data_IF_086223547202
#
_entry.id   IF_086223547202
#
_cell.length_a   1.000
_cell.length_b   1.000
_cell.length_c   1.000
_cell.angle_alpha   90.00
_cell.angle_beta   90.00
_cell.angle_gamma   90.00
#
_symmetry.space_group_name_H-M   'P 1'
#
loop_
_entity.id
_entity.type
_entity.pdbx_description
1 polymer ?
#
# COMPACT_ATOMS: atom_id res chain seq x y z
N UNK A 1 40.99 62.18 46.94
CA UNK A 1 40.80 62.82 45.58
C UNK A 1 39.55 62.20 44.62
N UNK A 2 38.28 61.95 44.68
CA UNK A 2 37.85 61.32 44.38
C UNK A 2 35.84 62.01 44.48
N UNK A 3 36.16 62.53 44.90
CA UNK A 3 34.79 63.29 44.64
C UNK A 3 34.49 64.20 43.68
N UNK A 4 35.45 65.06 43.09
CA UNK A 4 35.13 66.18 41.99
C UNK A 4 34.59 64.93 40.94
N UNK A 5 35.58 63.98 40.80
CA UNK A 5 34.90 62.98 39.43
C UNK A 5 33.63 62.58 39.99
N UNK A 6 33.60 62.11 40.81
CA UNK A 6 31.46 61.74 41.05
C UNK A 6 30.38 62.51 40.53
N UNK A 7 30.98 64.11 41.00
CA UNK A 7 30.20 65.01 40.69
C UNK A 7 29.94 65.07 39.14
N UNK A 8 31.01 65.40 38.43
CA UNK A 8 30.79 65.22 36.74
C UNK A 8 30.37 63.99 36.24
N UNK A 9 30.28 63.48 37.00
CA UNK A 9 29.56 62.20 36.63
C UNK A 9 27.81 62.19 36.78
N UNK A 10 27.91 62.42 37.61
CA UNK A 10 25.97 62.94 38.37
C UNK A 10 25.44 63.57 36.98
N UNK A 11 26.22 64.96 37.09
CA UNK A 11 26.06 66.09 35.55
C UNK A 11 25.59 65.07 34.74
N UNK A 12 26.56 63.97 33.89
CA UNK A 12 26.69 63.43 32.71
C UNK A 12 25.28 62.72 32.49
N UNK A 13 24.88 61.92 33.87
CA UNK A 13 23.80 61.22 34.11
C UNK A 13 22.74 61.35 33.68
N UNK A 14 22.64 62.90 35.00
CA UNK A 14 21.11 64.00 34.45
C UNK A 14 20.72 64.66 33.39
N UNK A 15 22.28 65.03 32.34
CA UNK A 15 22.34 65.17 31.18
C UNK A 15 21.20 64.40 30.37
N UNK A 16 22.13 62.71 30.12
CA UNK A 16 21.77 61.52 29.70
C UNK A 16 20.19 61.53 29.74
N UNK A 17 19.49 61.42 31.06
CA UNK A 17 18.46 61.25 31.33
C UNK A 17 17.40 62.37 30.91
N UNK A 18 18.06 63.67 30.88
CA UNK A 18 17.29 64.54 30.05
C UNK A 18 16.87 64.28 28.62
N UNK A 19 17.80 64.25 28.37
CA UNK A 19 17.64 63.71 26.27
C UNK A 19 16.68 62.45 25.95
N UNK A 20 16.79 61.54 27.45
CA UNK A 20 16.14 60.12 27.27
C UNK A 20 15.09 60.96 27.62
N UNK A 21 14.14 61.88 28.39
CA UNK A 21 12.91 62.17 28.97
C UNK A 21 12.70 62.89 27.81
N UNK A 22 13.49 63.39 26.86
CA UNK A 22 12.89 64.08 25.35
C UNK A 22 12.67 63.02 23.97
N UNK A 23 12.81 61.77 23.97
CA UNK A 23 12.97 60.97 23.32
C UNK A 23 11.76 59.99 23.72
N UNK A 24 11.45 59.72 24.74
CA UNK A 24 10.75 58.60 25.41
C UNK A 24 9.42 59.35 25.95
N UNK A 25 8.84 58.34 26.06
CA UNK A 25 6.92 58.51 26.68
C UNK A 25 6.72 59.03 28.11
N UNK A 26 7.91 59.75 28.48
CA UNK A 26 7.85 59.88 29.98
C UNK A 26 8.75 61.62 30.19
N UNK A 27 7.72 62.44 30.22
CA UNK A 27 7.75 63.79 29.55
C UNK A 27 8.18 64.80 30.84
N UNK A 28 8.08 63.65 32.44
CA UNK A 28 8.10 63.79 33.30
C UNK A 28 9.84 63.43 34.15
N UNK A 29 10.23 62.73 33.34
CA UNK A 29 11.86 62.73 33.57
C UNK A 29 12.96 64.07 33.04
N UNK A 30 12.15 64.52 32.02
CA UNK A 30 12.96 65.64 31.20
C UNK A 30 12.76 66.81 32.27
N UNK A 31 11.78 66.96 32.55
CA UNK A 31 11.77 68.37 33.94
C UNK A 31 12.49 67.82 35.14
N UNK A 32 12.44 67.02 35.97
CA UNK A 32 13.20 66.48 36.82
C UNK A 32 15.04 66.34 36.27
N UNK A 33 14.94 65.99 35.80
CA UNK A 33 16.44 65.85 35.31
C UNK A 33 17.00 66.94 34.73
N UNK A 34 16.70 68.27 34.43
CA UNK A 34 16.71 69.15 33.97
C UNK A 34 17.04 69.74 35.12
N UNK A 35 16.33 69.90 36.01
CA UNK A 35 16.26 70.46 37.23
C UNK A 35 17.79 69.95 37.68
N UNK A 36 17.72 68.66 38.28
CA UNK A 36 18.71 68.17 38.74
C UNK A 36 20.27 68.28 38.08
N UNK A 37 20.20 68.50 36.98
CA UNK A 37 21.65 69.11 35.98
C UNK A 37 21.94 70.77 36.31
N UNK A 38 20.39 71.74 36.85
CA UNK A 38 20.93 72.85 37.37
C UNK A 38 21.57 73.02 38.60
N UNK A 39 20.76 72.16 39.73
CA UNK A 39 21.21 72.45 40.93
C UNK A 39 23.48 71.48 41.08
N UNK A 40 22.93 70.21 40.11
CA UNK A 40 24.55 70.16 40.20
C UNK A 40 25.36 70.85 39.77
N UNK A 41 25.31 71.20 38.66
CA UNK A 41 26.02 72.24 38.44
C UNK A 41 26.42 73.42 39.24
N UNK A 42 25.26 73.94 39.78
CA UNK A 42 25.36 75.14 40.69
C UNK A 42 26.44 74.55 42.17
N UNK A 43 26.22 73.31 42.27
CA UNK A 43 27.02 72.64 43.25
C UNK A 43 28.32 72.56 42.96
N UNK A 44 28.57 72.08 41.67
CA UNK A 44 30.42 72.37 41.32
C UNK A 44 30.96 74.14 41.11
N UNK A 45 30.33 74.68 40.72
CA UNK A 45 30.46 76.41 40.89
C UNK A 45 30.36 76.69 42.35
N UNK A 46 29.95 75.98 43.41
CA UNK A 46 29.79 76.19 44.82
C UNK A 46 31.18 76.09 45.39
N UNK A 47 31.54 74.73 45.14
CA UNK A 47 32.06 73.53 45.32
C UNK A 47 33.14 73.22 45.14
N UNK A 48 34.34 73.88 45.62
CA UNK A 48 35.74 74.04 45.25
C UNK A 48 36.25 72.84 46.37
N UNK A 49 35.54 72.78 47.88
CA UNK A 49 36.27 71.79 48.65
C UNK A 49 34.82 71.51 49.72
N UNK A 50 33.50 71.64 49.49
CA UNK A 50 32.56 71.27 50.35
C UNK A 50 31.65 70.27 50.60
N UNK A 51 32.40 69.12 51.63
CA UNK A 51 31.64 67.64 51.37
C UNK A 51 30.58 67.70 51.52
N UNK A 52 29.63 69.12 52.57
CA UNK A 52 28.15 68.78 52.97
C UNK A 52 27.35 69.29 51.69
N UNK A 53 28.00 69.89 50.24
CA UNK A 53 27.56 70.00 48.92
C UNK A 53 27.88 68.51 48.24
N UNK A 54 28.78 68.01 48.44
CA UNK A 54 29.72 66.76 47.62
C UNK A 54 28.57 65.58 47.82
N UNK A 55 27.96 65.49 48.98
CA UNK A 55 27.27 64.38 50.05
C UNK A 55 25.74 64.42 49.20
N UNK A 56 25.09 66.06 48.83
CA UNK A 56 23.74 66.44 48.33
C UNK A 56 23.84 66.05 46.47
N UNK A 57 25.25 66.07 46.31
CA UNK A 57 25.18 65.87 45.10
C UNK A 57 24.79 64.53 45.34
N UNK A 58 25.81 63.46 45.53
CA UNK A 58 25.77 62.13 45.02
C UNK A 58 24.28 61.68 46.09
N UNK A 59 23.27 62.07 46.69
CA UNK A 59 22.33 61.61 47.40
C UNK A 59 20.93 62.08 46.22
N UNK A 60 21.36 62.98 45.66
CA UNK A 60 20.22 63.42 43.73
C UNK A 60 20.82 62.66 43.05
N UNK A 61 21.94 62.60 42.53
CA UNK A 61 22.87 61.88 41.64
C UNK A 61 21.93 59.67 41.93
N UNK A 62 22.22 59.90 42.67
CA UNK A 62 21.17 58.41 42.91
C UNK A 62 19.63 58.31 43.06
N UNK A 63 19.21 59.26 43.22
CA UNK A 63 17.83 59.68 43.09
C UNK A 63 17.28 59.01 41.75
N UNK A 64 17.74 60.34 40.97
CA UNK A 64 17.88 60.22 39.36
C UNK A 64 18.24 59.15 38.76
N UNK A 65 19.02 58.10 39.21
CA UNK A 65 19.57 56.98 38.44
C UNK A 65 18.45 56.18 38.93
N UNK A 66 18.24 55.69 40.32
CA UNK A 66 17.10 55.18 40.51
C UNK A 66 15.51 55.13 39.63
N UNK A 67 15.54 56.83 39.10
CA UNK A 67 14.16 56.56 38.47
C UNK A 67 14.16 56.25 37.05
N UNK A 68 15.17 56.65 36.68
CA UNK A 68 16.00 56.16 35.03
C UNK A 68 15.81 54.48 35.17
N UNK A 69 16.92 54.12 35.95
CA UNK A 69 16.81 52.61 35.73
C UNK A 69 14.97 52.05 35.77
N UNK A 70 14.26 52.29 36.83
CA UNK A 70 12.93 52.73 36.90
C UNK A 70 12.20 52.18 35.69
N UNK A 71 12.43 53.42 35.21
CA UNK A 71 11.56 53.50 34.19
C UNK A 71 11.72 52.64 32.84
N UNK A 72 13.40 52.51 32.85
CA UNK A 72 13.98 51.71 31.30
C UNK A 72 13.63 50.34 31.64
N UNK A 73 13.13 49.36 33.14
CA UNK A 73 13.12 48.41 33.28
C UNK A 73 11.66 48.29 33.21
N UNK A 74 10.64 48.89 33.56
CA UNK A 74 9.09 48.80 33.41
C UNK A 74 8.40 49.66 32.49
N UNK A 75 8.86 50.47 32.06
CA UNK A 75 7.77 51.17 30.75
C UNK A 75 6.79 52.26 31.17
N UNK A 76 5.43 52.14 30.46
CA UNK A 76 4.41 53.56 30.58
C UNK A 76 3.91 52.94 32.13
N UNK A 77 3.75 51.93 32.58
CA UNK A 77 2.73 51.25 33.44
C UNK A 77 2.67 51.90 34.87
N UNK A 78 4.41 51.59 35.23
CA UNK A 78 4.83 52.48 36.05
C UNK A 78 4.80 54.02 36.51
N UNK A 79 4.39 54.34 35.52
CA UNK A 79 4.69 55.83 35.20
C UNK A 79 3.98 57.05 35.92
N UNK A 80 2.80 56.18 36.57
CA UNK A 80 1.32 56.74 37.46
C UNK A 80 1.91 57.93 38.59
N UNK A 81 2.55 56.78 39.73
CA UNK A 81 3.13 57.25 40.98
C UNK A 81 4.43 57.67 41.11
N UNK A 82 5.06 57.33 40.03
CA UNK A 82 6.72 57.78 39.46
C UNK A 82 6.29 59.43 39.45
N UNK A 83 5.41 59.35 38.25
CA UNK A 83 5.20 60.76 37.70
C UNK A 83 4.86 62.12 38.72
N UNK A 84 4.43 61.51 39.94
CA UNK A 84 3.90 62.54 41.06
C UNK A 84 4.94 62.59 41.74
N UNK A 85 5.59 61.22 42.40
CA UNK A 85 7.14 61.44 43.00
C UNK A 85 8.27 62.60 42.19
N UNK A 86 8.10 62.24 41.39
CA UNK A 86 8.89 63.03 40.14
C UNK A 86 8.94 64.56 40.06
N UNK A 87 7.21 64.70 39.54
CA UNK A 87 6.88 65.82 39.89
C UNK A 87 7.32 66.88 41.62
N UNK A 88 6.88 66.29 42.55
CA UNK A 88 7.05 66.71 44.05
C UNK A 88 8.71 67.00 43.88
N UNK A 89 9.69 66.06 43.34
CA UNK A 89 11.31 66.33 43.25
C UNK A 89 11.56 67.60 42.45
N UNK A 90 10.77 67.29 41.34
CA UNK A 90 11.19 68.41 40.25
C UNK A 90 11.38 69.65 40.96
N UNK A 91 9.84 70.15 41.50
CA UNK A 91 9.51 71.12 42.16
C UNK A 91 10.68 72.06 43.56
N UNK A 92 11.13 70.10 44.14
CA UNK A 92 11.54 70.59 45.48
C UNK A 92 13.16 70.62 45.15
N UNK A 93 13.48 70.73 43.85
CA UNK A 93 14.95 70.94 43.01
C UNK A 93 14.99 72.19 42.74
N UNK A 94 14.09 72.81 41.82
CA UNK A 94 13.96 73.46 41.96
C UNK A 94 14.19 75.47 42.33
N UNK A 95 13.09 74.89 43.68
CA UNK A 95 13.58 76.04 44.87
C UNK A 95 14.98 76.12 45.54
N UNK A 96 15.26 74.26 45.69
CA UNK A 96 16.67 74.43 45.99
C UNK A 96 17.57 74.94 45.01
N UNK A 97 17.75 75.19 43.73
CA UNK A 97 18.40 76.74 42.35
C UNK A 97 18.35 77.56 43.23
N UNK A 98 16.75 78.45 43.48
CA UNK A 98 16.76 79.46 43.73
C UNK A 98 16.81 79.97 45.05
N UNK A 99 17.02 79.01 46.02
CA UNK A 99 17.73 79.29 47.52
C UNK A 99 19.18 79.20 47.27
N UNK A 100 20.12 77.70 46.72
CA UNK A 100 21.12 78.02 46.58
C UNK A 100 21.98 79.32 45.54
N UNK A 101 21.29 79.91 44.55
CA UNK A 101 21.66 81.02 43.97
C UNK A 101 21.70 82.46 44.79
N UNK A 102 20.64 82.52 45.61
CA UNK A 102 20.57 83.67 46.25
C UNK A 102 21.33 83.83 47.68
N UNK A 103 21.97 82.48 48.29
CA UNK A 103 22.57 82.15 49.22
C UNK A 103 24.60 83.01 48.74
N UNK A 104 24.24 82.25 47.55
CA UNK A 104 25.36 82.34 47.28
C UNK A 104 26.71 83.56 47.20
N UNK A 105 26.21 84.75 47.76
CA UNK A 105 26.89 85.88 48.20
C UNK A 105 27.45 85.95 49.36
N UNK A 106 26.91 84.42 50.35
CA UNK A 106 28.17 84.35 51.41
C UNK A 106 28.11 82.86 51.49
N UNK A 107 29.40 82.20 51.58
CA UNK A 107 29.87 81.44 52.27
C UNK A 107 29.17 80.13 52.86
N UNK A 108 29.34 81.23 54.17
CA UNK A 108 28.93 80.91 55.33
C UNK A 108 27.32 80.76 55.34
N UNK A 109 26.53 81.20 54.45
CA UNK A 109 24.88 81.05 54.25
C UNK A 109 24.57 79.73 54.03
N UNK A 110 25.19 79.36 53.07
CA UNK A 110 25.08 77.86 52.59
C UNK A 110 25.03 76.42 53.72
N UNK A 111 25.95 77.01 54.28
CA UNK A 111 26.06 75.66 55.25
C UNK A 111 25.10 75.52 55.93
N UNK A 112 25.09 76.79 56.97
CA UNK A 112 23.71 76.76 57.96
C UNK A 112 22.28 76.34 57.22
N UNK A 113 21.99 77.44 55.59
CA UNK A 113 20.98 76.67 55.19
C UNK A 113 21.17 74.94 54.62
N UNK A 114 21.45 74.53 54.26
CA UNK A 114 21.99 72.95 54.31
C UNK A 114 21.54 71.95 55.49
N UNK A 115 21.84 72.47 56.55
CA UNK A 115 21.67 71.94 58.19
C UNK A 115 20.83 72.52 58.94
N UNK A 116 19.90 73.85 58.63
CA UNK A 116 18.81 74.59 58.90
C UNK A 116 17.41 73.85 58.70
N UNK A 117 17.53 73.55 56.93
CA UNK A 117 16.53 73.12 56.65
C UNK A 117 16.83 71.41 55.92
N UNK A 118 17.46 70.82 56.68
CA UNK A 118 18.10 69.82 56.40
C UNK A 118 17.66 68.72 54.98
N UNK A 119 18.07 69.82 53.94
CA UNK A 119 17.83 69.37 52.21
C UNK A 119 18.22 67.52 51.96
N UNK A 120 19.18 66.94 52.98
CA UNK A 120 19.40 65.82 52.79
C UNK A 120 18.59 64.83 53.61
N UNK A 121 17.78 65.50 54.34
CA UNK A 121 16.67 64.20 54.98
C UNK A 121 15.53 64.50 53.58
N UNK A 122 15.46 65.60 53.05
CA UNK A 122 14.45 65.60 51.91
C UNK A 122 14.26 64.66 50.62
N UNK A 123 16.06 65.09 50.26
CA UNK A 123 16.41 63.87 48.85
C UNK A 123 16.08 62.16 49.55
N UNK A 124 16.66 61.92 50.75
CA UNK A 124 16.63 60.77 51.20
C UNK A 124 15.64 60.01 51.38
N UNK A 125 14.57 61.35 51.97
CA UNK A 125 12.94 60.69 51.24
C UNK A 125 12.21 60.58 50.23
N UNK A 126 12.77 61.25 49.35
CA UNK A 126 12.32 61.12 47.70
C UNK A 126 13.11 59.47 47.54
N UNK A 127 13.97 59.19 47.70
CA UNK A 127 15.15 58.64 47.47
C UNK A 127 14.19 56.95 48.02
N UNK A 128 14.10 56.68 49.14
CA UNK A 128 13.17 56.20 50.03
C UNK A 128 12.17 55.37 48.88
N UNK A 129 10.55 56.39 48.96
CA UNK A 129 10.01 56.59 47.85
C UNK A 129 9.72 56.35 46.54
N UNK A 130 10.72 56.66 46.21
CA UNK A 130 10.82 55.64 44.33
C UNK A 130 11.62 54.18 44.68
N UNK A 131 12.22 53.85 45.76
CA UNK A 131 12.65 52.55 46.02
C UNK A 131 11.38 51.87 46.79
N UNK A 132 10.54 52.42 46.89
CA UNK A 132 8.84 51.71 47.33
C UNK A 132 8.03 51.26 46.60
N UNK A 133 8.05 52.47 45.49
CA UNK A 133 6.98 52.18 44.65
C UNK A 133 8.07 51.66 43.44
N UNK A 134 9.20 51.18 43.51
CA UNK A 134 9.68 49.93 42.36
C UNK A 134 9.29 48.53 42.99
N UNK A 135 9.82 48.65 44.45
CA UNK A 135 9.10 47.48 45.22
C UNK A 135 7.87 46.98 44.77
N UNK A 136 6.91 47.64 44.65
CA UNK A 136 5.45 47.71 44.96
C UNK A 136 5.24 46.94 43.77
N UNK A 137 5.78 47.82 42.18
CA UNK A 137 5.60 47.48 41.26
C UNK A 137 6.08 45.57 40.88
N UNK A 138 7.56 45.77 41.45
CA UNK A 138 7.91 44.17 40.76
C UNK A 138 7.02 43.16 41.56
N UNK A 139 6.47 42.99 42.85
CA UNK A 139 5.52 42.36 43.38
C UNK A 139 4.47 42.10 42.29
N UNK A 140 3.77 43.32 42.22
CA UNK A 140 2.76 42.97 41.40
C UNK A 140 2.72 42.72 40.08
N UNK A 141 3.87 42.96 39.17
CA UNK A 141 4.30 42.38 38.43
C UNK A 141 5.01 40.68 37.90
N UNK A 142 5.55 40.21 39.47
CA UNK A 142 4.97 38.70 39.46
C UNK A 142 4.14 38.55 39.88
N UNK A 143 3.37 39.22 40.80
CA UNK A 143 2.04 38.14 40.93
C UNK A 143 1.24 38.21 39.37
N UNK A 144 0.76 39.24 38.95
CA UNK A 144 0.42 38.99 37.39
C UNK A 144 0.78 38.50 36.63
N UNK A 145 2.04 37.94 36.48
CA UNK A 145 3.06 37.01 35.63
C UNK A 145 2.76 35.73 36.49
N UNK A 146 2.56 35.30 37.26
CA UNK A 146 2.35 34.02 37.99
C UNK A 146 0.63 33.68 37.64
N UNK A 147 -0.25 34.82 37.54
CA UNK A 147 -1.63 34.22 37.65
C UNK A 147 -1.68 33.92 35.70
N UNK A 148 -1.34 34.85 34.58
CA UNK A 148 -1.03 34.59 33.31
C UNK A 148 -0.53 33.36 32.75
N UNK A 149 0.46 33.07 33.72
CA UNK A 149 1.26 31.62 33.70
C UNK A 149 0.30 30.39 34.21
N UNK A 150 -0.23 30.65 35.50
CA UNK A 150 -1.44 29.57 35.80
C UNK A 150 -2.65 29.65 34.97
N UNK A 151 -2.89 30.66 33.86
CA UNK A 151 -4.24 30.62 33.24
C UNK A 151 -3.53 29.77 31.75
N UNK A 152 -2.10 30.09 31.19
CA UNK A 152 -2.04 29.63 30.52
C UNK A 152 -1.95 28.04 30.60
N UNK A 153 -0.99 27.64 31.89
CA UNK A 153 -1.22 26.24 32.06
C UNK A 153 -2.14 25.26 32.11
N UNK A 154 -3.53 26.14 32.84
CA UNK A 154 -4.70 25.27 32.81
C UNK A 154 -5.33 24.91 31.39
N UNK A 155 -5.05 26.27 30.68
CA UNK A 155 -5.43 25.84 29.13
C UNK A 155 -4.70 24.97 28.47
N UNK A 156 -3.52 24.63 28.03
CA UNK A 156 -2.70 23.42 28.28
C UNK A 156 -3.09 22.41 28.76
N UNK A 157 -2.92 22.14 29.95
CA UNK A 157 -3.82 20.80 31.02
C UNK A 157 -5.42 20.43 29.79
N UNK A 158 -6.27 21.50 29.82
CA UNK A 158 -7.25 21.06 29.25
C UNK A 158 -7.47 20.83 28.13
N UNK A 159 -6.53 21.12 27.14
CA UNK A 159 -6.02 21.06 25.92
C UNK A 159 -5.34 19.87 25.57
N UNK A 160 -4.86 19.54 26.50
CA UNK A 160 -3.72 17.87 26.49
C UNK A 160 -4.97 16.94 26.98
N UNK A 161 -5.83 17.12 27.97
CA UNK A 161 -6.69 16.11 28.23
C UNK A 161 -8.17 16.01 27.12
N UNK A 162 -8.79 16.39 26.12
CA UNK A 162 -9.39 16.97 25.08
C UNK A 162 -8.60 15.87 24.14
N UNK A 163 -7.59 16.42 23.95
CA UNK A 163 -6.81 15.39 22.65
C UNK A 163 -6.15 14.14 22.92
N UNK A 164 -6.30 14.02 24.73
CA UNK A 164 -6.18 12.54 25.06
C UNK A 164 -7.54 11.75 24.99
N UNK A 165 -8.65 12.05 25.20
CA UNK A 165 -9.57 11.58 24.70
C UNK A 165 -9.94 11.44 23.34
N UNK A 166 -9.65 12.50 22.25
CA UNK A 166 -9.94 12.13 21.31
C UNK A 166 -9.26 11.03 20.71
N UNK A 167 -8.02 10.95 21.18
CA UNK A 167 -6.94 9.73 20.51
C UNK A 167 -7.78 8.29 20.68
N UNK A 168 -8.47 8.78 21.95
CA UNK A 168 -9.13 7.25 22.84
C UNK A 168 -9.78 6.64 21.79
N UNK A 169 -10.98 7.69 21.51
CA UNK A 169 -11.98 7.45 20.41
C UNK A 169 -12.10 7.43 19.52
N UNK A 170 -10.91 7.80 18.76
CA UNK A 170 -10.24 7.44 17.46
C UNK A 170 -9.77 5.68 17.73
N UNK A 171 -8.97 5.64 18.27
CA UNK A 171 -8.48 4.15 18.61
C UNK A 171 -9.68 3.39 18.61
N UNK A 172 -10.51 3.64 19.72
CA UNK A 172 -11.56 2.57 19.63
C UNK A 172 -12.59 2.67 18.61
N UNK A 173 -12.79 3.81 17.56
CA UNK A 173 -13.85 3.54 16.36
C UNK A 173 -12.70 2.85 15.17
N UNK A 174 -11.36 2.76 15.40
CA UNK A 174 -10.56 2.13 14.37
C UNK A 174 -10.79 0.84 14.50
N UNK A 175 -10.99 0.07 16.25
CA UNK A 175 -10.57 -1.31 16.58
C UNK A 175 -11.84 -1.64 16.05
N UNK A 176 -13.48 -0.93 16.15
CA UNK A 176 -14.37 -1.55 15.89
C UNK A 176 -14.31 -1.72 14.43
N UNK A 177 -14.30 -0.93 13.61
CA UNK A 177 -14.34 -0.92 12.16
C UNK A 177 -13.26 -2.05 12.10
N UNK A 178 -12.40 -2.58 12.50
CA UNK A 178 -11.58 -3.36 12.24
C UNK A 178 -12.32 -4.93 12.79
N UNK A 179 -12.67 -5.13 13.71
CA UNK A 179 -13.88 -5.76 14.41
C UNK A 179 -14.54 -6.41 13.28
N UNK A 180 -15.64 -5.23 12.80
CA UNK A 180 -16.70 -5.60 11.72
C UNK A 180 -16.26 -5.71 10.50
N UNK A 181 -14.90 -5.45 9.99
CA UNK A 181 -14.36 -6.13 8.56
C UNK A 181 -13.80 -7.39 8.86
N UNK A 182 -13.54 -7.98 9.85
CA UNK A 182 -13.01 -9.30 10.17
C UNK A 182 -13.87 -10.09 10.54
N UNK A 183 -15.10 -9.89 11.02
CA UNK A 183 -16.29 -10.58 10.99
C UNK A 183 -17.01 -11.14 9.64
N UNK A 184 -16.69 -9.85 8.68
CA UNK A 184 -17.48 -9.99 7.10
C UNK A 184 -16.66 -10.70 6.36
N UNK A 185 -15.59 -10.43 6.39
CA UNK A 185 -14.33 -11.82 5.93
C UNK A 185 -14.86 -13.40 6.12
N UNK A 186 -14.82 -13.61 7.48
CA UNK A 186 -15.24 -14.40 8.46
C UNK A 186 -16.57 -15.11 7.66
N UNK A 187 -17.76 -14.35 7.84
CA UNK A 187 -18.60 -14.95 7.36
C UNK A 187 -18.56 -15.09 5.37
N UNK A 188 -17.98 -14.38 4.86
CA UNK A 188 -17.69 -14.83 3.31
C UNK A 188 -16.84 -16.04 3.21
N UNK A 189 -15.72 -16.00 3.74
CA UNK A 189 -15.06 -17.46 3.86
C UNK A 189 -15.97 -19.20 4.29
N UNK A 190 -16.76 -18.68 4.99
CA UNK A 190 -17.60 -19.58 5.69
C UNK A 190 -18.96 -19.91 4.53
N UNK A 191 -19.77 -19.00 3.92
CA UNK A 191 -19.91 -19.01 2.81
C UNK A 191 -19.61 -18.98 1.47
N UNK A 192 -18.88 -19.11 1.04
CA UNK A 192 -17.74 -19.57 0.06
C UNK A 192 -17.30 -21.40 0.55
N UNK A 193 -16.83 -21.45 1.78
CA UNK A 193 -16.06 -22.99 1.71
C UNK A 193 -17.53 -23.85 1.36
N UNK A 194 -18.64 -23.15 2.26
CA UNK A 194 -19.97 -24.47 2.11
C UNK A 194 -20.62 -24.79 0.52
N UNK A 195 -20.57 -23.49 -0.42
CA UNK A 195 -20.66 -23.11 -1.93
C UNK A 195 -19.89 -24.15 -2.69
N UNK A 196 -18.62 -24.37 -2.20
CA UNK A 196 -17.74 -24.96 -2.86
C UNK A 196 -17.30 -26.44 -2.56
N UNK A 197 -17.74 -26.57 -1.26
CA UNK A 197 -17.77 -28.37 -1.03
C UNK A 197 -19.54 -28.60 -1.45
N UNK A 198 -20.29 -28.12 -1.89
CA UNK A 198 -21.61 -28.51 -2.75
C UNK A 198 -21.39 -28.76 -3.86
N UNK A 199 -20.39 -27.96 -4.83
CA UNK A 199 -20.03 -28.21 -5.58
C UNK A 199 -19.06 -29.16 -6.32
N UNK A 200 -17.93 -29.42 -4.90
CA UNK A 200 -17.05 -30.65 -4.91
C UNK A 200 -18.02 -32.31 -5.14
N UNK A 201 -19.30 -32.02 -3.79
CA UNK A 201 -19.99 -33.17 -3.81
C UNK A 201 -21.03 -33.70 -5.11
N UNK A 202 -21.36 -32.52 -5.62
CA UNK A 202 -22.40 -32.69 -7.07
C UNK A 202 -21.64 -32.97 -7.96
N UNK A 203 -20.06 -32.80 -8.28
CA UNK A 203 -19.45 -32.95 -8.97
C UNK A 203 -18.71 -34.43 -8.99
N UNK A 204 -18.60 -35.35 -7.47
CA UNK A 204 -18.03 -36.22 -6.95
C UNK A 204 -19.45 -37.49 -7.55
N UNK A 205 -20.91 -37.24 -7.21
CA UNK A 205 -22.22 -37.62 -7.62
C UNK A 205 -22.46 -37.66 -8.95
N UNK A 206 -21.82 -37.07 -10.09
CA UNK A 206 -21.96 -36.98 -11.44
C UNK A 206 -20.84 -37.56 -11.83
N UNK A 207 -19.84 -38.09 -11.28
CA UNK A 207 -18.59 -38.72 -11.75
C UNK A 207 -19.19 -40.14 -11.62
N UNK A 208 -19.38 -40.55 -10.50
CA UNK A 208 -20.29 -41.85 -10.04
C UNK A 208 -21.24 -42.06 -11.13
N UNK A 209 -21.93 -41.49 -11.28
CA UNK A 209 -23.02 -41.70 -12.03
C UNK A 209 -22.41 -42.20 -13.25
N UNK A 210 -21.48 -41.39 -14.30
CA UNK A 210 -21.31 -41.81 -15.68
C UNK A 210 -19.97 -43.37 -15.25
N UNK A 211 -19.84 -43.54 -14.24
CA UNK A 211 -19.16 -44.67 -14.01
C UNK A 211 -20.20 -45.50 -13.84
N UNK A 212 -20.85 -45.53 -13.09
CA UNK A 212 -22.30 -47.10 -13.34
C UNK A 212 -22.35 -46.96 -15.13
N UNK A 213 -22.84 -45.48 -15.59
CA UNK A 213 -23.60 -46.05 -16.97
C UNK A 213 -22.42 -46.01 -17.50
N UNK A 214 -20.91 -46.64 -17.24
CA UNK A 214 -20.00 -46.31 -18.54
C UNK A 214 -19.44 -45.67 -19.42
N UNK A 215 -19.74 -44.56 -19.29
CA UNK A 215 -19.65 -43.19 -20.49
C UNK A 215 -18.43 -43.17 -19.60
N UNK A 216 -17.60 -42.98 -18.47
CA UNK A 216 -16.45 -42.86 -18.26
C UNK A 216 -15.75 -43.87 -18.11
N UNK A 217 -14.84 -43.67 -19.54
CA UNK A 217 -13.83 -44.70 -20.20
C UNK A 217 -12.62 -43.90 -20.05
N UNK A 218 -11.46 -43.57 -19.32
CA UNK A 218 -10.52 -42.69 -19.25
C UNK A 218 -8.91 -43.41 -18.63
N UNK A 219 -9.01 -45.31 -18.83
CA UNK A 219 -8.15 -45.74 -18.52
C UNK A 219 -8.09 -46.74 -19.50
N UNK A 220 -7.28 -46.71 -20.15
CA UNK A 220 -6.68 -48.13 -21.21
C UNK A 220 -6.18 -48.87 -20.47
N UNK A 221 -6.81 -50.45 -20.44
CA UNK A 221 -6.28 -51.46 -19.94
C UNK A 221 -4.95 -52.15 -20.48
N UNK A 222 -3.73 -51.84 -19.96
CA UNK A 222 -2.74 -52.82 -20.21
C UNK A 222 -3.14 -54.68 -19.90
N UNK A 223 -3.32 -55.30 -21.59
CA UNK A 223 -3.95 -56.46 -20.90
C UNK A 223 -2.74 -57.53 -21.40
N UNK A 224 -2.80 -58.24 -20.39
CA UNK A 224 -1.92 -59.63 -20.82
C UNK A 224 -1.91 -60.42 -22.09
N UNK A 225 -0.85 -61.31 -22.66
CA UNK A 225 -1.73 -62.26 -23.78
C UNK A 225 -2.45 -63.53 -22.91
N UNK A 226 -2.59 -63.43 -22.20
CA UNK A 226 -3.17 -64.75 -21.38
C UNK A 226 -4.59 -64.29 -20.67
N UNK A 227 -4.56 -63.02 -20.57
CA UNK A 227 -5.99 -62.90 -20.32
C UNK A 227 -6.99 -62.82 -21.40
N UNK A 228 -6.57 -62.88 -22.64
CA UNK A 228 -7.32 -62.82 -23.91
C UNK A 228 -7.66 -64.15 -24.68
N UNK A 229 -9.20 -64.77 -24.60
CA UNK A 229 -9.46 -65.69 -24.43
C UNK A 229 -10.10 -65.47 -26.28
N UNK A 230 -9.53 -65.49 -27.72
CA UNK A 230 -10.04 -65.77 -28.97
C UNK A 230 -10.87 -67.02 -29.30
N UNK A 231 -12.04 -66.73 -29.64
CA UNK A 231 -13.22 -67.15 -30.04
C UNK A 231 -13.14 -67.62 -31.18
N UNK A 232 -14.18 -66.99 -32.01
CA UNK A 232 -14.82 -66.52 -33.22
C UNK A 232 -14.08 -65.82 -34.23
N UNK A 233 -12.99 -66.11 -35.34
CA UNK A 233 -12.52 -65.24 -36.25
C UNK A 233 -13.70 -64.86 -37.44
N UNK A 234 -13.56 -63.23 -37.11
CA UNK A 234 -14.54 -62.38 -38.22
C UNK A 234 -14.22 -63.10 -39.82
N UNK A 235 -15.54 -63.24 -39.96
CA UNK A 235 -15.46 -63.27 -42.17
C UNK A 235 -14.99 -62.00 -42.37
N UNK A 236 -13.87 -62.06 -43.38
CA UNK A 236 -13.27 -60.92 -43.87
C UNK A 236 -13.59 -60.61 -45.21
N UNK A 237 -14.32 -59.48 -45.20
CA UNK A 237 -14.78 -58.47 -46.46
C UNK A 237 -14.27 -58.33 -47.54
N UNK A 238 -12.75 -58.81 -47.60
CA UNK A 238 -12.34 -57.78 -48.50
C UNK A 238 -12.18 -58.88 -49.82
N UNK A 239 -12.13 -58.92 -50.74
CA UNK A 239 -12.24 -59.44 -52.09
C UNK A 239 -10.68 -59.48 -52.76
N UNK A 240 -9.41 -58.75 -51.94
CA UNK A 240 -8.36 -59.00 -52.39
C UNK A 240 -7.19 -59.20 -51.70
N UNK A 241 -6.14 -60.51 -51.82
CA UNK A 241 -5.45 -60.65 -50.98
C UNK A 241 -4.08 -60.04 -52.07
N UNK A 242 -2.75 -59.39 -50.99
CA UNK A 242 -2.20 -60.40 -50.18
C UNK A 242 -1.58 -59.61 -49.17
N UNK A 243 -1.99 -58.57 -48.12
CA UNK A 243 -1.42 -58.07 -47.16
C UNK A 243 -1.88 -57.56 -45.98
N UNK A 244 -2.85 -59.18 -44.76
CA UNK A 244 -3.64 -58.20 -44.22
C UNK A 244 -2.69 -58.52 -43.00
N UNK A 245 -2.11 -57.20 -42.04
CA UNK A 245 -1.39 -56.73 -41.36
C UNK A 245 -1.84 -57.71 -40.09
N UNK A 246 -3.21 -57.45 -39.94
CA UNK A 246 -4.33 -58.13 -38.78
C UNK A 246 -5.22 -59.15 -39.14
N UNK A 247 -5.86 -59.87 -37.85
CA UNK A 247 -6.88 -60.36 -37.96
C UNK A 247 -7.73 -59.67 -36.68
N UNK A 248 -8.84 -60.00 -37.06
CA UNK A 248 -10.58 -59.90 -35.87
C UNK A 248 -10.96 -61.01 -35.37
N UNK A 249 -11.26 -61.25 -34.09
CA UNK A 249 -11.55 -61.93 -33.48
C UNK A 249 -12.64 -61.16 -32.62
N UNK A 250 -13.96 -62.27 -32.10
CA UNK A 250 -14.87 -62.01 -30.94
C UNK A 250 -13.59 -62.64 -29.57
N UNK A 251 -13.59 -62.45 -28.60
CA UNK A 251 -13.24 -62.72 -27.35
C UNK A 251 -13.78 -62.55 -25.94
N UNK A 252 -13.33 -63.09 -25.06
CA UNK A 252 -13.57 -62.93 -23.81
C UNK A 252 -12.31 -62.39 -23.42
N UNK A 253 -12.39 -61.52 -22.72
CA UNK A 253 -11.17 -60.76 -21.73
C UNK A 253 -11.63 -60.98 -19.98
N UNK A 254 -10.51 -61.24 -19.81
CA UNK A 254 -10.48 -61.53 -18.33
C UNK A 254 -10.64 -60.35 -17.20
N UNK A 255 -11.42 -60.02 -16.49
CA UNK A 255 -12.03 -58.94 -16.08
C UNK A 255 -13.18 -57.84 -16.39
N UNK A 256 -13.65 -58.49 -17.57
CA UNK A 256 -14.49 -57.55 -18.83
C UNK A 256 -16.07 -58.14 -18.75
N UNK A 257 -17.04 -57.53 -18.40
CA UNK A 257 -18.43 -58.06 -18.27
C UNK A 257 -19.07 -58.43 -19.20
N UNK A 258 -18.24 -58.08 -20.62
CA UNK A 258 -19.27 -58.37 -21.70
C UNK A 258 -18.18 -58.75 -23.32
N UNK A 259 -18.20 -59.82 -24.42
CA UNK A 259 -17.43 -59.78 -24.94
C UNK A 259 -17.10 -58.91 -25.87
N UNK A 260 -15.71 -59.01 -26.00
CA UNK A 260 -14.93 -58.03 -27.05
C UNK A 260 -14.28 -58.16 -28.23
N UNK A 261 -14.27 -57.35 -29.13
CA UNK A 261 -13.07 -57.41 -30.34
C UNK A 261 -11.97 -57.21 -30.08
N UNK A 262 -11.49 -58.39 -30.40
CA UNK A 262 -9.32 -58.30 -30.33
C UNK A 262 -8.78 -58.28 -31.88
N UNK A 263 -8.24 -57.22 -32.43
CA UNK A 263 -7.73 -57.21 -33.18
C UNK A 263 -6.27 -57.27 -33.13
N UNK A 264 -5.90 -58.63 -33.82
CA UNK A 264 -4.64 -59.20 -33.72
C UNK A 264 -3.74 -58.58 -34.43
N UNK A 265 -2.44 -58.09 -34.82
CA UNK A 265 -1.49 -57.69 -35.76
C UNK A 265 -0.86 -59.15 -36.10
N UNK A 266 -0.46 -59.36 -37.42
CA UNK A 266 -0.02 -60.43 -37.22
C UNK A 266 1.67 -60.25 -38.41
N UNK A 267 2.44 -61.16 -38.66
CA UNK A 267 3.47 -61.29 -39.49
C UNK A 267 2.84 -61.20 -41.02
N UNK A 268 3.22 -60.53 -41.90
CA UNK A 268 3.00 -60.74 -43.40
C UNK A 268 3.64 -62.42 -43.93
N UNK A 269 2.80 -63.27 -44.35
CA UNK A 269 3.33 -64.55 -44.80
C UNK A 269 3.86 -64.05 -46.39
N UNK A 270 4.99 -64.41 -46.40
CA UNK A 270 5.68 -64.24 -48.09
C UNK A 270 7.10 -63.17 -48.30
N UNK A 271 7.42 -62.75 -47.35
CA UNK A 271 8.43 -61.32 -47.52
C UNK A 271 9.56 -61.71 -46.29
N UNK A 272 10.97 -61.92 -46.60
CA UNK A 272 11.90 -62.43 -46.44
C UNK A 272 12.36 -61.14 -45.34
N UNK A 273 12.81 -61.63 -43.67
CA UNK A 273 13.54 -60.38 -42.82
C UNK A 273 12.65 -59.33 -42.70
N UNK A 274 11.52 -59.20 -42.03
CA UNK A 274 10.82 -58.40 -41.40
C UNK A 274 10.91 -57.79 -40.30
N UNK A 275 11.43 -56.56 -39.62
CA UNK A 275 11.91 -56.29 -38.87
C UNK A 275 11.13 -56.67 -37.51
N UNK A 276 10.88 -56.64 -36.05
CA UNK A 276 9.63 -56.57 -35.29
C UNK A 276 9.16 -55.00 -34.98
N UNK A 277 10.39 -54.24 -35.16
CA UNK A 277 9.67 -52.72 -35.62
C UNK A 277 8.93 -52.39 -36.21
N UNK A 278 8.68 -53.32 -37.73
CA UNK A 278 7.77 -52.84 -38.75
C UNK A 278 6.35 -53.17 -38.43
N UNK A 279 6.21 -54.05 -37.55
CA UNK A 279 4.87 -54.29 -36.83
C UNK A 279 4.54 -53.70 -35.60
N UNK A 280 5.21 -53.63 -35.12
CA UNK A 280 5.01 -52.43 -34.03
C UNK A 280 5.10 -50.73 -33.83
N UNK A 281 5.44 -50.49 -34.81
CA UNK A 281 5.88 -48.82 -35.59
C UNK A 281 4.17 -48.24 -35.72
N UNK A 282 3.68 -49.55 -36.74
CA UNK A 282 2.30 -48.82 -36.97
C UNK A 282 0.94 -49.45 -36.34
N UNK A 283 1.30 -50.22 -35.44
CA UNK A 283 0.39 -50.96 -34.37
C UNK A 283 0.80 -49.47 -33.33
N UNK A 284 1.89 -48.97 -32.64
CA UNK A 284 1.35 -47.85 -32.00
C UNK A 284 1.01 -46.83 -32.50
N UNK A 285 1.25 -46.18 -33.37
CA UNK A 285 0.56 -45.39 -34.92
C UNK A 285 -1.30 -45.32 -34.63
N UNK A 286 -1.98 -46.61 -34.66
CA UNK A 286 -3.31 -46.89 -34.43
C UNK A 286 -3.45 -46.40 -33.38
N UNK A 287 -2.57 -47.05 -31.84
CA UNK A 287 -3.53 -47.17 -30.78
C UNK A 287 -3.31 -45.58 -30.49
N UNK A 288 -2.31 -44.63 -30.95
CA UNK A 288 -2.40 -43.13 -30.26
C UNK A 288 -3.74 -42.80 -31.23
N UNK A 289 -4.20 -43.04 -32.48
CA UNK A 289 -5.00 -42.28 -32.97
C UNK A 289 -6.60 -42.88 -32.47
N UNK A 290 -6.58 -44.26 -32.28
CA UNK A 290 -7.81 -45.02 -31.54
C UNK A 290 -8.19 -44.47 -29.74
N UNK A 291 -6.98 -44.19 -29.36
CA UNK A 291 -7.21 -43.62 -27.63
C UNK A 291 -7.86 -42.46 -27.67
N UNK A 292 -7.84 -41.20 -28.71
CA UNK A 292 -8.13 -40.13 -28.81
C UNK A 292 -9.50 -39.97 -29.76
N UNK A 293 -9.93 -41.07 -30.06
CA UNK A 293 -11.14 -40.83 -30.74
C UNK A 293 -12.21 -40.99 -30.07
N UNK A 294 -12.97 -39.98 -29.62
CA UNK A 294 -14.31 -40.37 -28.62
C UNK A 294 -15.52 -40.10 -29.64
N UNK A 295 -16.03 -41.38 -30.33
CA UNK A 295 -17.41 -41.13 -30.96
C UNK A 295 -18.08 -42.08 -30.39
N UNK A 296 -19.67 -41.68 -30.38
CA UNK A 296 -20.87 -42.62 -29.57
C UNK A 296 -20.90 -43.62 -30.50
N UNK A 297 -21.26 -44.02 -32.25
CA UNK A 297 -21.15 -44.30 -32.81
C UNK A 297 -19.56 -44.79 -33.30
N UNK A 298 -18.50 -45.36 -32.27
CA UNK A 298 -17.14 -45.61 -33.11
C UNK A 298 -17.09 -46.31 -31.76
N UNK A 299 -16.32 -47.71 -31.96
CA UNK A 299 -15.58 -48.69 -30.83
C UNK A 299 -14.62 -47.71 -30.54
N UNK A 300 -14.72 -47.87 -29.53
CA UNK A 300 -13.59 -47.68 -28.52
C UNK A 300 -12.84 -48.33 -27.81
N UNK A 301 -11.55 -47.80 -27.64
CA UNK A 301 -10.46 -49.03 -26.85
C UNK A 301 -11.02 -49.56 -25.31
N UNK A 302 -11.03 -50.78 -25.09
CA UNK A 302 -11.00 -51.19 -24.18
C UNK A 302 -9.34 -51.43 -23.26
N UNK A 303 -8.79 -51.88 -24.21
CA UNK A 303 -7.09 -52.33 -23.43
C UNK A 303 -6.29 -52.59 -24.97
N UNK A 304 -4.77 -52.89 -24.42
CA UNK A 304 -4.56 -53.36 -25.51
C UNK A 304 -3.51 -54.57 -25.17
N UNK A 305 -2.97 -55.01 -25.87
CA UNK A 305 -1.63 -56.19 -25.46
C UNK A 305 -0.63 -55.53 -26.58
N UNK A 306 0.82 -55.18 -25.58
CA UNK A 306 1.68 -54.97 -26.57
C UNK A 306 2.93 -56.18 -26.14
N UNK A 307 2.52 -57.22 -25.82
CA UNK A 307 3.41 -58.31 -26.08
C UNK A 307 3.90 -58.39 -27.75
N UNK A 308 5.42 -58.54 -27.85
CA UNK A 308 5.66 -59.04 -29.63
C UNK A 308 5.30 -60.11 -30.01
N UNK A 309 4.99 -60.69 -29.15
CA UNK A 309 4.27 -62.02 -29.72
C UNK A 309 3.23 -61.92 -30.00
N UNK A 310 1.78 -61.31 -29.21
CA UNK A 310 0.52 -61.34 -29.40
C UNK A 310 0.16 -59.30 -29.09
N UNK A 311 0.54 -58.84 -30.56
CA UNK A 311 -0.23 -57.42 -30.78
C UNK A 311 -1.42 -57.41 -30.48
N UNK A 312 -2.23 -56.67 -29.80
CA UNK A 312 -3.27 -56.98 -29.86
C UNK A 312 -3.84 -55.81 -29.61
N UNK A 313 -5.55 -54.59 -29.93
CA UNK A 313 -6.24 -53.88 -29.65
C UNK A 313 -7.10 -54.49 -29.65
N UNK A 314 -7.76 -54.32 -27.95
CA UNK A 314 -9.40 -54.90 -27.41
C UNK A 314 -10.30 -53.64 -27.72
N UNK A 315 -11.19 -53.92 -28.23
CA UNK A 315 -12.11 -52.57 -28.61
C UNK A 315 -13.24 -53.65 -27.71
N UNK A 316 -14.32 -52.21 -27.06
CA UNK A 316 -15.69 -52.23 -26.92
C UNK A 316 -16.73 -52.50 -27.77
N UNK A 317 -17.50 -53.98 -27.68
CA UNK A 317 -18.63 -54.10 -29.17
C UNK A 317 -18.57 -55.52 -29.38
N UNK A 318 -19.37 -56.02 -29.77
CA UNK A 318 -19.49 -57.50 -30.00
C UNK A 318 -19.78 -57.40 -31.40
N UNK A 319 -20.33 -56.98 -32.42
CA UNK A 319 -20.76 -57.30 -33.62
C UNK A 319 -19.12 -55.92 -34.84
N UNK A 320 -19.33 -56.24 -35.84
CA UNK A 320 -18.36 -55.83 -36.64
C UNK A 320 -18.84 -55.43 -37.84
N UNK A 321 -19.61 -54.31 -38.26
CA UNK A 321 -19.79 -53.67 -39.10
C UNK A 321 -18.81 -52.38 -39.72
N UNK A 322 -18.88 -52.36 -40.94
CA UNK A 322 -17.62 -51.11 -41.81
C UNK A 322 -18.95 -49.85 -41.58
N UNK A 323 -17.87 -48.64 -41.78
CA UNK A 323 -18.57 -47.24 -42.00
C UNK A 323 -19.45 -47.71 -42.84
N UNK A 324 -19.10 -48.15 -43.84
CA UNK A 324 -19.98 -48.20 -45.23
C UNK A 324 -20.96 -48.45 -45.12
N UNK A 325 -20.88 -50.10 -44.74
CA UNK A 325 -22.32 -50.66 -44.43
C UNK A 325 -22.90 -50.37 -43.45
N UNK A 326 -22.76 -49.20 -42.52
CA UNK A 326 -23.57 -48.32 -41.42
C UNK A 326 -24.30 -47.38 -42.23
N UNK A 327 -23.13 -46.93 -42.91
CA UNK A 327 -23.61 -45.88 -43.49
C UNK A 327 -24.64 -45.83 -44.97
N UNK A 328 -24.66 -46.87 -45.09
CA UNK A 328 -25.91 -47.39 -46.23
C UNK A 328 -27.07 -47.99 -45.47
N UNK A 329 -26.87 -47.98 -43.86
CA UNK A 329 -27.79 -48.38 -43.05
C UNK A 329 -28.77 -47.02 -42.80
N UNK A 330 -28.17 -45.86 -42.99
CA UNK A 330 -28.92 -44.46 -42.63
C UNK A 330 -29.51 -44.05 -43.78
N UNK A 331 -30.67 -43.09 -43.12
CA UNK A 331 -31.20 -42.03 -44.17
C UNK A 331 -30.30 -40.86 -44.65
N UNK A 332 -30.76 -40.21 -45.51
CA UNK A 332 -29.67 -39.26 -45.87
C UNK A 332 -29.40 -38.17 -44.73
N UNK A 333 -30.46 -37.42 -44.33
CA UNK A 333 -30.47 -36.77 -42.98
C UNK A 333 -29.13 -37.68 -41.59
N UNK A 334 -29.48 -38.40 -41.19
CA UNK A 334 -28.92 -39.60 -40.24
C UNK A 334 -27.50 -39.51 -40.66
N UNK A 335 -26.90 -39.81 -42.17
CA UNK A 335 -25.87 -40.23 -43.16
C UNK A 335 -25.23 -38.73 -42.59
N UNK A 336 -25.73 -37.70 -43.10
CA UNK A 336 -25.12 -36.02 -42.61
C UNK A 336 -24.56 -36.17 -41.42
N UNK A 337 -25.97 -36.10 -40.65
CA UNK A 337 -25.39 -35.99 -39.25
C UNK A 337 -24.32 -36.42 -38.44
N UNK A 338 -23.90 -38.19 -39.16
CA UNK A 338 -23.14 -39.32 -38.50
C UNK A 338 -21.61 -38.28 -39.15
N UNK A 339 -22.05 -37.91 -40.23
CA UNK A 339 -20.26 -37.58 -41.22
C UNK A 339 -19.93 -36.05 -40.56
N UNK A 340 -20.63 -35.17 -40.10
CA UNK A 340 -20.66 -34.02 -39.29
C UNK A 340 -19.88 -34.35 -37.90
N UNK A 341 -20.91 -35.33 -37.30
CA UNK A 341 -20.01 -35.42 -35.60
C UNK A 341 -19.15 -36.29 -36.12
N UNK A 342 -18.64 -37.24 -37.16
CA UNK A 342 -17.55 -37.73 -36.92
C UNK A 342 -16.24 -37.20 -37.48
N UNK A 343 -16.80 -35.93 -38.14
CA UNK A 343 -15.74 -35.24 -39.08
C UNK A 343 -15.28 -33.79 -37.78
N UNK A 344 -16.20 -33.92 -36.95
CA UNK A 344 -15.32 -33.03 -35.62
C UNK A 344 -15.02 -33.42 -34.82
N UNK A 345 -14.88 -34.98 -34.41
CA UNK A 345 -14.24 -35.85 -33.92
C UNK A 345 -12.99 -36.28 -33.96
N UNK A 346 -12.50 -36.27 -35.60
CA UNK A 346 -11.53 -36.12 -35.96
C UNK A 346 -10.44 -35.26 -36.18
N UNK A 347 -11.55 -33.86 -36.61
CA UNK A 347 -10.58 -32.51 -36.93
C UNK A 347 -10.22 -32.17 -35.29
N UNK A 348 -10.90 -32.46 -33.78
CA UNK A 348 -10.44 -32.01 -32.65
C UNK A 348 -8.92 -33.11 -32.60
N UNK A 349 -8.41 -34.23 -33.10
CA UNK A 349 -7.48 -34.48 -32.93
C UNK A 349 -6.52 -34.60 -33.50
N UNK A 350 -6.82 -33.61 -34.91
CA UNK A 350 -5.81 -33.33 -35.78
C UNK A 350 -5.31 -32.02 -35.38
N UNK A 351 -5.81 -31.51 -34.45
CA UNK A 351 -5.60 -29.61 -33.55
C UNK A 351 -4.17 -30.36 -32.64
N UNK A 352 -3.70 -31.56 -32.05
CA UNK A 352 -2.93 -31.86 -31.37
C UNK A 352 -1.87 -32.22 -32.40
N UNK A 353 -1.62 -32.57 -33.56
CA UNK A 353 -1.24 -33.01 -34.37
C UNK A 353 0.02 -32.53 -35.11
N UNK A 354 -0.06 -30.88 -35.15
CA UNK A 354 0.53 -29.74 -35.87
C UNK A 354 1.84 -29.39 -34.56
N UNK A 355 2.11 -29.82 -34.14
CA UNK A 355 3.21 -29.37 -33.11
C UNK A 355 4.75 -30.16 -33.35
N UNK A 356 4.75 -31.25 -34.29
CA UNK A 356 5.51 -31.76 -34.79
C UNK A 356 6.48 -31.56 -36.29
N UNK A 357 5.53 -30.87 -36.81
CA UNK A 357 5.88 -31.05 -38.42
C UNK A 357 6.97 -29.90 -38.35
N UNK A 358 8.32 -30.41 -38.79
CA UNK A 358 9.34 -29.01 -38.97
C UNK A 358 9.09 -28.78 -40.69
N UNK A 359 8.83 -27.10 -40.50
CA UNK A 359 8.67 -26.55 -41.33
C UNK A 359 10.05 -26.48 -42.13
N UNK A 360 9.63 -27.58 -43.56
CA UNK A 360 10.77 -27.11 -44.52
C UNK A 360 10.26 -26.52 -45.88
N UNK A 361 10.54 -25.44 -46.07
CA UNK A 361 9.35 -24.85 -47.62
C UNK A 361 9.44 -24.94 -48.71
N UNK A 362 9.14 -24.77 -49.82
CA UNK A 362 8.23 -24.69 -50.49
C UNK A 362 8.15 -25.05 -51.74
N UNK A 363 7.36 -26.35 -52.17
CA UNK A 363 7.00 -26.58 -53.56
C UNK A 363 6.41 -27.65 -53.63
N UNK A 364 5.07 -28.21 -54.51
CA UNK A 364 4.68 -29.13 -54.73
C UNK A 364 3.20 -30.18 -53.84
N UNK A 365 2.10 -28.92 -54.19
CA UNK A 365 1.03 -29.26 -54.27
C UNK A 365 0.43 -30.17 -53.35
N UNK A 366 -0.66 -29.82 -52.22
CA UNK A 366 -0.72 -30.34 -51.20
C UNK A 366 -2.66 -30.01 -51.40
N UNK A 367 -3.52 -30.74 -52.39
CA UNK A 367 -4.51 -30.16 -52.70
C UNK A 367 -5.43 -30.42 -51.39
N UNK A 368 -6.26 -29.94 -50.31
CA UNK A 368 -7.17 -29.79 -49.50
C UNK A 368 -8.89 -30.38 -50.56
N UNK A 369 -8.93 -31.14 -50.02
CA UNK A 369 -10.23 -32.05 -50.61
C UNK A 369 -11.15 -31.77 -49.03
N UNK A 370 -11.67 -30.59 -48.36
CA UNK A 370 -12.57 -30.28 -47.88
C UNK A 370 -14.01 -30.31 -48.97
N UNK A 371 -15.09 -31.25 -47.99
CA UNK A 371 -16.28 -30.65 -48.17
C UNK A 371 -17.21 -30.02 -49.68
N UNK A 372 -16.57 -31.21 -50.83
CA UNK A 372 -17.55 -31.31 -52.03
C UNK A 372 -17.33 -32.18 -52.62
N UNK A 373 -18.81 -33.16 -51.88
CA UNK A 373 -19.69 -34.49 -52.59
C UNK A 373 -21.26 -34.59 -51.99
N UNK A 374 -21.51 -33.35 -52.57
CA UNK A 374 -23.15 -33.66 -52.40
C UNK A 374 -23.59 -32.61 -53.90
N UNK A 375 -23.58 -32.79 -54.74
CA UNK A 375 -24.01 -32.92 -56.16
C UNK A 375 -23.71 -33.95 -57.41
N UNK A 376 -24.78 -34.74 -57.58
CA UNK A 376 -25.11 -35.81 -58.73
C UNK A 376 -24.55 -36.09 -59.57
N UNK A 377 -23.69 -37.64 -60.14
CA UNK A 377 -23.16 -37.79 -61.37
C UNK A 377 -21.59 -37.01 -61.88
N UNK A 378 -21.27 -38.14 -61.16
CA UNK A 378 -20.10 -39.32 -62.37
C UNK A 378 -19.37 -39.53 -61.88
N UNK A 379 -19.40 -41.15 -62.09
CA UNK A 379 -18.33 -42.10 -61.94
C UNK A 379 -16.94 -41.90 -61.98
N UNK A 380 -16.34 -43.40 -60.75
CA UNK A 380 -15.01 -43.55 -61.55
C UNK A 380 -14.04 -42.66 -61.46
N UNK A 381 -13.52 -41.92 -60.23
CA UNK A 381 -11.69 -42.13 -60.19
C UNK A 381 -12.02 -40.77 -59.24
N UNK A 382 -11.76 -41.25 -58.13
CA UNK A 382 -10.74 -40.58 -56.60
C UNK A 382 -11.13 -41.21 -55.51
N UNK A 383 -10.52 -42.67 -55.72
CA UNK A 383 -9.87 -42.77 -53.92
C UNK A 383 -8.58 -43.85 -54.16
N UNK A 384 -7.59 -42.92 -54.24
CA UNK A 384 -6.55 -43.31 -53.62
C UNK A 384 -4.81 -42.54 -52.96
N UNK A 385 -5.56 -42.42 -51.47
CA UNK A 385 -5.37 -42.36 -50.79
C UNK A 385 -4.64 -43.05 -49.34
N UNK A 386 -3.54 -43.86 -49.51
CA UNK A 386 -3.49 -45.33 -48.87
C UNK A 386 -3.30 -44.80 -47.21
N UNK A 387 -3.61 -44.01 -46.83
CA UNK A 387 -3.38 -43.09 -45.44
C UNK A 387 -4.92 -43.23 -45.32
N UNK A 388 -5.68 -42.53 -45.99
CA UNK A 388 -6.67 -43.00 -45.54
C UNK A 388 -7.56 -44.11 -45.18
N UNK A 389 -7.49 -44.94 -45.95
CA UNK A 389 -8.02 -46.55 -46.08
C UNK A 389 -7.71 -47.23 -45.01
N UNK A 390 -6.51 -47.01 -44.20
CA UNK A 390 -6.30 -47.35 -43.23
C UNK A 390 -7.11 -46.93 -42.18
N UNK A 391 -7.78 -45.66 -42.29
CA UNK A 391 -8.58 -44.92 -40.80
C UNK A 391 -9.68 -45.64 -40.96
N UNK A 392 -10.26 -45.58 -42.44
CA UNK A 392 -11.53 -46.06 -43.10
C UNK A 392 -11.84 -47.42 -42.57
N UNK A 393 -11.11 -48.50 -42.36
CA UNK A 393 -11.02 -49.58 -42.20
C UNK A 393 -11.02 -50.08 -40.47
N UNK A 394 -10.32 -48.89 -39.98
CA UNK A 394 -10.04 -49.11 -37.95
C UNK A 394 -11.33 -48.50 -37.82
N UNK A 395 -12.80 -47.61 -38.09
CA UNK A 395 -13.60 -47.56 -37.53
C UNK A 395 -14.44 -48.45 -37.45
N UNK A 396 -15.29 -48.69 -36.12
CA UNK A 396 -16.19 -49.85 -36.49
C UNK A 396 -17.22 -49.89 -35.10
N UNK A 397 -18.35 -50.21 -35.46
CA UNK A 397 -19.52 -50.26 -34.30
C UNK A 397 -20.00 -50.95 -33.38
N UNK A 398 -21.09 -50.30 -32.80
CA UNK A 398 -21.19 -51.39 -31.26
C UNK A 398 -23.00 -52.13 -31.53
#
# INVERSE_FOLDING_TARGET
MTHTSDLESWIHIAKLGMAAGEMAPFPYIKGLCGCAVLVLEAIEKASKNNEDLLDLADSIGKTIETVQNTVAEHGGNSALRFRDVCAELEVYLMDLVSELSSTRRKSRGIKRFLKAKSVYDAINGYQERVREIKVDFLIRTAIDSRFTISDVKDGLRTNTDALASAIETSRQNTISNIDKHANSIYEEIRTWSVSQSRKADKLSADVQTLKERGLYKGFIRDVLPGDIYLKELFPSDCLYPPDKMFSDYNADIDGSNAPKIVRVYRRPQGHGNINEQDIMKPFHIIIDRLINLKHQNVAQIFGVCKSSDFPAIILHGTTRDSINDYSESLTAVQSLHFHIQLFNDLEIISVGFTTNLRRVGPTGYLVVTSATCISMNEAESCLWDSRLDIIFAVIWWI
#
